data_IF_529819006377
#
_entry.id   IF_529819006377
#
_cell.length_a   1.000
_cell.length_b   1.000
_cell.length_c   1.000
_cell.angle_alpha   90.00
_cell.angle_beta   90.00
_cell.angle_gamma   90.00
#
_symmetry.space_group_name_H-M   'P 1'
#
loop_
_entity.id
_entity.type
_entity.pdbx_description
1 polymer ?
#
# COMPACT_ATOMS: atom_id res chain seq x y z
N UNK A 1 -10.24 -22.02 -4.49
CA UNK A 1 -9.02 -21.24 -4.68
C UNK A 1 -9.10 -19.24 -4.39
N UNK A 2 -10.25 -18.81 -4.21
CA UNK A 2 -10.28 -17.86 -4.00
C UNK A 2 -9.90 -17.22 -2.35
N UNK A 3 -9.94 -18.31 -1.69
CA UNK A 3 -10.17 -18.17 -0.23
C UNK A 3 -8.43 -17.97 0.39
N UNK A 4 -7.56 -18.07 -0.45
CA UNK A 4 -6.40 -18.28 -0.41
C UNK A 4 -5.79 -16.32 -0.41
N UNK A 5 -6.15 -16.15 -1.56
CA UNK A 5 -5.97 -14.46 -2.07
C UNK A 5 -6.21 -13.48 -0.75
N UNK A 6 -7.51 -13.83 -0.25
CA UNK A 6 -7.78 -12.41 0.97
C UNK A 6 -6.92 -13.16 2.08
N UNK A 7 -6.61 -14.25 2.29
CA UNK A 7 -6.34 -14.82 3.34
C UNK A 7 -4.95 -13.90 3.41
N UNK A 8 -4.18 -14.16 2.61
CA UNK A 8 -2.64 -13.43 1.88
C UNK A 8 -2.64 -12.01 1.51
N UNK A 9 -3.98 -11.47 1.05
CA UNK A 9 -3.53 -9.70 1.21
C UNK A 9 -3.61 -9.54 2.47
N UNK A 10 -4.63 -9.94 3.62
CA UNK A 10 -5.49 -9.77 4.93
C UNK A 10 -3.71 -9.98 5.50
N UNK A 11 -2.76 -11.07 5.27
CA UNK A 11 -1.89 -11.16 6.20
C UNK A 11 -0.94 -10.31 5.87
N UNK A 12 -0.65 -9.68 4.39
CA UNK A 12 0.23 -9.12 3.96
C UNK A 12 0.27 -7.62 4.77
N UNK A 13 -1.26 -7.28 4.73
CA UNK A 13 -1.49 -5.63 6.00
C UNK A 13 -1.24 -5.92 7.37
N UNK A 14 -1.33 -7.27 7.65
CA UNK A 14 -1.06 -6.97 9.32
C UNK A 14 0.37 -7.04 9.27
N UNK A 15 1.08 -7.45 8.25
CA UNK A 15 2.84 -7.17 8.27
C UNK A 15 3.04 -6.06 8.59
N UNK A 16 2.60 -5.46 7.49
CA UNK A 16 2.34 -3.97 6.82
C UNK A 16 1.74 -3.02 7.93
N UNK A 17 1.21 -2.92 9.09
CA UNK A 17 1.04 -2.34 10.52
C UNK A 17 2.06 -2.93 11.40
N UNK A 18 2.19 -3.57 11.24
CA UNK A 18 3.44 -4.43 12.52
C UNK A 18 4.33 -3.80 12.09
N UNK A 19 4.81 -3.89 11.25
CA UNK A 19 6.29 -3.00 10.35
C UNK A 19 5.93 -1.59 10.31
N UNK A 20 5.21 -1.03 10.71
CA UNK A 20 4.59 0.32 10.73
C UNK A 20 4.87 0.56 12.57
N UNK A 21 5.22 -0.22 13.18
CA UNK A 21 5.03 0.06 14.59
C UNK A 21 6.78 -0.33 14.95
N UNK A 22 7.34 -0.94 14.04
CA UNK A 22 9.03 -0.73 14.86
C UNK A 22 9.31 0.53 13.94
N UNK A 23 9.00 1.46 13.35
CA UNK A 23 9.09 2.90 13.01
C UNK A 23 9.25 3.93 14.24
N UNK A 24 8.10 3.27 15.52
CA UNK A 24 7.91 4.18 16.85
C UNK A 24 9.23 4.20 17.64
N UNK A 25 9.68 2.68 17.34
CA UNK A 25 11.31 2.83 18.35
C UNK A 25 12.01 3.21 17.88
N UNK A 26 13.59 3.79 18.36
CA UNK A 26 14.60 3.87 18.18
C UNK A 26 15.30 2.85 18.01
N UNK A 27 16.18 2.52 16.99
CA UNK A 27 17.27 1.27 17.15
C UNK A 27 18.35 2.15 16.76
N UNK A 28 19.30 1.52 16.47
CA UNK A 28 20.81 1.34 15.82
C UNK A 28 20.60 2.16 14.48
N UNK A 29 21.68 3.00 14.16
CA UNK A 29 21.37 3.44 12.94
C UNK A 29 21.55 2.87 11.53
N UNK A 30 22.13 1.87 11.61
CA UNK A 30 21.69 1.32 10.13
C UNK A 30 20.36 0.45 10.18
N UNK A 31 19.90 -0.10 11.50
CA UNK A 31 18.42 -0.37 11.66
C UNK A 31 17.72 0.42 10.92
N UNK A 32 17.53 1.90 11.45
CA UNK A 32 16.70 2.85 11.35
C UNK A 32 16.94 3.18 9.78
N UNK A 33 17.83 3.51 9.37
CA UNK A 33 18.38 3.64 7.69
C UNK A 33 17.47 2.97 6.95
N UNK A 34 17.86 1.49 7.59
CA UNK A 34 16.92 0.12 6.37
C UNK A 34 15.63 0.60 6.59
N UNK A 35 15.12 0.56 7.46
CA UNK A 35 13.27 0.93 7.78
C UNK A 35 12.86 1.82 6.92
N UNK A 36 13.90 3.22 7.22
CA UNK A 36 13.60 4.23 6.84
C UNK A 36 13.44 4.07 4.87
N UNK A 37 14.30 3.33 4.17
CA UNK A 37 14.30 3.19 3.04
C UNK A 37 13.03 2.20 2.55
N UNK A 38 13.15 1.07 3.45
CA UNK A 38 12.09 0.30 3.46
C UNK A 38 10.30 0.77 3.29
N UNK A 39 10.20 1.78 4.44
CA UNK A 39 8.92 2.40 4.35
C UNK A 39 8.54 3.42 3.06
N UNK A 40 9.54 3.54 3.06
CA UNK A 40 9.45 4.55 1.64
C UNK A 40 9.37 3.82 0.63
N UNK A 41 10.36 3.03 0.57
CA UNK A 41 9.92 2.47 -1.15
C UNK A 41 8.61 1.19 -1.11
N UNK A 42 8.30 0.79 0.18
CA UNK A 42 7.25 0.01 0.02
C UNK A 42 5.84 1.39 -0.13
N UNK A 43 6.13 2.31 0.51
CA UNK A 43 4.71 3.17 0.52
C UNK A 43 4.86 4.00 -1.23
N UNK A 44 6.07 3.85 -1.75
CA UNK A 44 6.08 4.53 -3.22
C UNK A 44 5.47 3.58 -4.16
N UNK A 45 5.86 2.00 -4.05
CA UNK A 45 5.28 1.05 -4.86
C UNK A 45 3.72 0.77 -4.59
N UNK A 46 3.25 0.31 -3.27
CA UNK A 46 2.34 0.51 -2.91
C UNK A 46 1.48 1.55 -3.30
N UNK A 47 1.80 2.92 -3.34
CA UNK A 47 0.98 3.77 -3.81
C UNK A 47 0.89 3.81 -5.32
N UNK A 48 2.08 3.66 -5.73
CA UNK A 48 1.75 3.27 -7.64
C UNK A 48 1.28 2.31 -8.01
N UNK A 49 1.04 0.71 -7.26
CA UNK A 49 0.28 -0.15 -7.75
C UNK A 49 -1.30 0.32 -7.43
N UNK A 50 -1.66 1.02 -6.39
CA UNK A 50 -2.89 1.33 -6.29
C UNK A 50 -3.34 2.59 -7.28
N UNK A 51 -2.73 3.22 -7.43
CA UNK A 51 -3.01 4.30 -8.85
C UNK A 51 -3.01 3.74 -9.70
N UNK A 52 -2.32 2.46 -10.10
CA UNK A 52 -2.40 2.43 -11.14
C UNK A 52 -3.88 1.08 -11.56
N UNK A 53 -3.55 0.52 -10.76
CA UNK A 53 -5.19 -0.37 -10.99
C UNK A 53 -5.90 0.46 -10.65
N UNK A 54 -6.25 1.79 -10.22
CA UNK A 54 -7.53 2.64 -10.59
C UNK A 54 -7.31 3.24 -11.27
N UNK A 55 -6.37 3.42 -12.08
CA UNK A 55 -6.36 4.33 -13.41
C UNK A 55 -7.25 3.02 -14.37
N UNK A 56 -6.37 1.61 -14.22
CA UNK A 56 -6.90 0.77 -15.30
C UNK A 56 -8.30 0.18 -14.98
N UNK A 57 -8.86 0.27 -14.04
CA UNK A 57 -10.46 0.20 -13.75
C UNK A 57 -11.41 0.99 -13.86
N UNK A 58 -10.84 2.32 -13.70
CA UNK A 58 -11.71 3.36 -14.51
C UNK A 58 -11.64 3.66 -16.23
N UNK A 59 -10.45 3.04 -16.76
CA UNK A 59 -10.28 2.87 -18.09
C UNK A 59 -11.27 1.91 -18.89
N UNK A 60 -11.48 1.15 -17.63
CA UNK A 60 -12.28 -0.48 -18.24
C UNK A 60 -13.48 -0.19 -18.00
N UNK A 61 -13.98 0.57 -16.80
CA UNK A 61 -15.63 1.09 -16.91
C UNK A 61 -16.02 1.99 -17.67
N UNK A 62 -14.96 2.86 -18.40
CA UNK A 62 -15.55 3.68 -19.51
C UNK A 62 -15.17 3.43 -21.02
N UNK A 63 -15.18 1.90 -20.98
CA UNK A 63 -15.37 1.38 -22.38
C UNK A 63 -13.66 1.14 -22.91
N UNK A 64 -12.62 2.26 -22.53
CA UNK A 64 -11.51 2.02 -23.07
C UNK A 64 -10.77 0.95 -22.72
N UNK A 65 -11.28 -0.05 -22.09
CA UNK A 65 -10.55 -1.37 -21.82
C UNK A 65 -11.04 -2.61 -21.21
N UNK A 66 -10.96 -3.88 -21.94
CA UNK A 66 -11.78 -4.76 -21.68
C UNK A 66 -11.41 -5.59 -20.97
N UNK A 67 -11.68 -5.51 -19.42
CA UNK A 67 -11.84 -6.56 -18.41
C UNK A 67 -12.96 -7.29 -18.34
N UNK A 68 -12.23 -8.73 -18.21
CA UNK A 68 -13.35 -9.53 -17.72
C UNK A 68 -13.21 -9.50 -16.09
N UNK A 69 -14.23 -8.38 -15.70
CA UNK A 69 -14.59 -8.16 -14.11
C UNK A 69 -16.08 -7.62 -14.22
N UNK A 70 -16.46 -8.36 -13.34
CA UNK A 70 -18.08 -8.75 -12.69
C UNK A 70 -18.49 -6.90 -11.83
N UNK A 71 -19.46 -6.38 -12.26
CA UNK A 71 -19.39 -5.15 -11.82
C UNK A 71 -19.89 -4.61 -10.82
N UNK A 72 -19.95 -5.41 -9.97
CA UNK A 72 -20.05 -5.58 -8.50
C UNK A 72 -18.34 -5.53 -8.07
N UNK A 73 -17.64 -6.33 -8.19
CA UNK A 73 -16.19 -6.33 -8.32
C UNK A 73 -15.79 -5.29 -8.53
N UNK A 74 -15.72 -4.70 -9.72
CA UNK A 74 -15.31 -3.49 -9.97
C UNK A 74 -15.35 -2.29 -9.26
N UNK A 75 -17.14 -1.95 -8.90
CA UNK A 75 -17.42 -1.04 -8.36
C UNK A 75 -16.37 -1.48 -6.32
N UNK A 76 -16.65 -2.16 -6.26
CA UNK A 76 -15.82 -2.84 -5.13
C UNK A 76 -14.84 -2.48 -4.52
N UNK A 77 -14.06 -3.17 -6.05
CA UNK A 77 -12.50 -2.30 -5.93
C UNK A 77 -12.42 -0.81 -6.17
N UNK A 78 -12.90 -0.26 -7.09
CA UNK A 78 -12.69 1.28 -7.22
C UNK A 78 -12.85 2.14 -6.18
N UNK A 79 -14.20 1.42 -5.18
CA UNK A 79 -14.46 2.31 -3.72
C UNK A 79 -13.80 2.11 -2.91
N UNK A 80 -13.00 0.81 -2.44
CA UNK A 80 -12.77 0.38 -1.38
C UNK A 80 -11.36 -0.17 -1.59
N UNK A 81 -11.21 -1.33 -2.49
CA UNK A 81 -10.08 -1.80 -2.47
C UNK A 81 -8.64 -0.89 -3.19
N UNK A 82 -8.49 -0.15 -3.69
CA UNK A 82 -7.40 0.53 -4.73
C UNK A 82 -7.37 1.71 -3.62
N UNK A 83 -8.53 2.71 -3.12
CA UNK A 83 -7.86 4.13 -2.54
C UNK A 83 -7.31 3.03 -1.18
N UNK A 84 -7.60 2.31 -0.70
CA UNK A 84 -7.03 1.45 0.64
C UNK A 84 -5.72 0.87 0.20
N UNK A 85 -5.15 0.60 -0.94
CA UNK A 85 -3.69 0.84 -1.09
C UNK A 85 -3.52 1.84 -1.38
N UNK A 86 -3.76 2.72 -2.02
CA UNK A 86 -3.05 4.16 -2.05
C UNK A 86 -2.83 5.13 -0.58
N UNK A 87 -3.98 5.16 0.01
CA UNK A 87 -4.01 5.45 1.24
C UNK A 87 -2.87 4.45 2.02
N UNK A 88 -3.01 3.72 2.66
CA UNK A 88 -2.06 2.55 2.91
C UNK A 88 -0.10 3.18 2.51
N UNK A 89 -0.37 3.54 1.32
CA UNK A 89 1.01 3.71 0.30
C UNK A 89 1.44 5.12 1.12
N UNK A 90 0.84 6.43 1.13
CA UNK A 90 0.73 7.24 1.82
C UNK A 90 0.94 7.35 2.91
N UNK A 91 0.37 6.44 4.33
CA UNK A 91 0.90 6.29 5.31
C UNK A 91 2.30 5.63 5.49
N UNK A 92 2.78 5.15 4.56
CA UNK A 92 3.75 4.32 4.99
C UNK A 92 5.33 5.73 4.60
N UNK A 93 4.65 6.39 3.56
CA UNK A 93 5.66 7.52 2.89
C UNK A 93 5.67 8.52 4.29
N UNK A 94 4.61 9.03 4.60
CA UNK A 94 4.13 10.05 6.12
C UNK A 94 5.12 9.24 7.26
N UNK A 95 4.71 8.21 7.43
CA UNK A 95 5.49 7.57 8.53
C UNK A 95 7.43 7.61 8.30
N UNK A 96 7.69 7.47 7.21
CA UNK A 96 9.17 7.04 6.48
C UNK A 96 9.81 8.54 7.07
N UNK A 97 9.19 9.74 6.64
CA UNK A 97 9.42 11.05 6.22
C UNK A 97 9.20 11.61 8.23
N UNK A 98 8.62 11.49 8.75
CA UNK A 98 8.12 11.75 10.45
C UNK A 98 9.37 10.83 11.19
N UNK A 99 9.43 9.67 10.61
CA UNK A 99 10.76 9.01 11.57
C UNK A 99 11.75 9.22 11.29
N UNK A 100 12.49 9.83 9.86
CA UNK A 100 13.57 10.54 9.58
C UNK A 100 13.61 11.82 9.98
N UNK A 101 12.41 12.65 10.28
CA UNK A 101 12.80 13.85 11.18
C UNK A 101 13.09 13.24 12.41
N UNK A 102 12.10 12.17 13.26
CA UNK A 102 12.97 11.99 14.96
C UNK A 102 14.37 11.90 15.09
N UNK A 103 14.39 11.23 13.97
CA UNK A 103 16.29 10.30 14.03
C UNK A 103 17.21 11.21 13.33
N UNK A 104 16.68 12.93 12.75
CA UNK A 104 17.70 13.59 12.33
C UNK A 104 18.82 12.83 11.42
N UNK A 105 18.13 11.89 10.46
CA UNK A 105 18.84 10.89 9.38
C UNK A 105 18.99 11.64 8.30
#
# INVERSE_FOLDING_TARGET
>A
MFYNIGLVTGFVKLCGGVFLLLLLRRWSNIINRILYFSALIAGIFLSLYGLANFITLILSSIGLLSLQIDNYALRWRLFFWEPFWIIGGVFFILSAIEFKKRLRL
#
